data_IF_755027861526
#
_entry.id   IF_755027861526
#
_cell.length_a   1.000
_cell.length_b   1.000
_cell.length_c   1.000
_cell.angle_alpha   90.00
_cell.angle_beta   90.00
_cell.angle_gamma   90.00
#
_symmetry.space_group_name_H-M   'P 1'
#
loop_
_entity.id
_entity.type
_entity.pdbx_description
1 polymer ?
#
# COMPACT_ATOMS: atom_id res chain seq x y z
N UNK A 1 15.11 24.45 -23.13
CA UNK A 1 13.66 23.70 -22.25
C UNK A 1 14.33 22.08 -22.33
N UNK A 2 14.97 21.61 -21.40
CA UNK A 2 15.96 20.60 -20.90
C UNK A 2 15.84 19.19 -21.35
N UNK A 3 15.42 18.81 -22.56
CA UNK A 3 15.03 17.59 -23.12
C UNK A 3 16.17 16.66 -22.32
N UNK A 4 15.41 16.28 -21.29
CA UNK A 4 15.90 15.03 -20.86
C UNK A 4 15.56 13.94 -21.34
N UNK A 5 16.64 13.15 -21.88
CA UNK A 5 16.66 11.83 -22.84
C UNK A 5 15.85 10.84 -21.42
N UNK A 6 14.91 10.44 -22.16
CA UNK A 6 14.18 9.27 -21.30
C UNK A 6 14.80 8.57 -21.87
N UNK A 7 16.12 7.62 -21.09
CA UNK A 7 16.87 6.56 -21.53
C UNK A 7 15.83 5.48 -21.14
N UNK A 8 15.19 4.60 -22.06
CA UNK A 8 14.92 3.72 -22.15
C UNK A 8 15.53 2.64 -21.03
N UNK A 9 14.51 1.59 -20.59
CA UNK A 9 15.18 0.62 -19.29
C UNK A 9 15.97 -0.12 -20.36
N UNK A 10 17.23 -0.94 -20.08
CA UNK A 10 17.37 -1.80 -20.82
C UNK A 10 17.18 -3.13 -20.44
N UNK A 11 17.39 -4.18 -21.29
CA UNK A 11 16.67 -5.38 -21.42
C UNK A 11 17.22 -6.25 -19.70
N UNK A 12 18.43 -5.83 -19.60
CA UNK A 12 19.45 -6.58 -17.95
C UNK A 12 18.13 -5.96 -16.93
N UNK A 13 17.92 -4.60 -17.15
CA UNK A 13 17.16 -3.75 -16.07
C UNK A 13 16.06 -4.30 -15.65
N UNK A 14 15.07 -4.51 -17.14
CA UNK A 14 13.66 -5.13 -17.02
C UNK A 14 13.69 -6.81 -16.32
N UNK A 15 15.01 -7.06 -16.80
CA UNK A 15 15.04 -8.59 -16.40
C UNK A 15 15.33 -8.44 -14.69
N UNK A 16 16.12 -8.01 -15.17
CA UNK A 16 16.21 -7.92 -12.91
C UNK A 16 15.13 -7.47 -12.22
N UNK A 17 14.46 -6.39 -12.51
CA UNK A 17 13.39 -5.70 -11.61
C UNK A 17 12.28 -6.85 -11.74
N UNK A 18 11.74 -8.04 -12.86
CA UNK A 18 11.29 -8.95 -13.30
C UNK A 18 11.01 -9.87 -12.39
N UNK A 19 12.18 -10.22 -12.26
CA UNK A 19 12.97 -11.14 -11.37
C UNK A 19 13.05 -10.81 -9.41
N UNK A 20 12.96 -9.60 -9.38
CA UNK A 20 12.94 -8.95 -8.19
C UNK A 20 11.68 -8.69 -7.76
N UNK A 21 10.66 -8.58 -8.53
CA UNK A 21 9.45 -8.62 -8.49
C UNK A 21 8.93 -9.97 -7.82
N UNK A 22 9.43 -10.54 -8.66
CA UNK A 22 8.86 -12.75 -8.45
C UNK A 22 9.48 -12.78 -7.43
N UNK A 23 10.29 -12.79 -6.27
CA UNK A 23 10.93 -12.80 -5.22
C UNK A 23 10.13 -12.13 -4.47
N UNK A 24 10.00 -10.86 -4.32
CA UNK A 24 9.09 -10.02 -3.56
C UNK A 24 7.73 -10.79 -3.32
N UNK A 25 7.29 -11.18 -4.00
CA UNK A 25 6.12 -11.74 -4.30
C UNK A 25 6.16 -13.10 -3.16
N UNK A 26 6.95 -13.86 -3.84
CA UNK A 26 7.37 -15.19 -3.11
C UNK A 26 7.21 -14.89 -1.15
N UNK A 27 8.05 -13.81 -0.63
CA UNK A 27 8.52 -13.62 -0.15
C UNK A 27 6.54 -13.00 1.11
N UNK A 28 6.28 -12.31 0.05
CA UNK A 28 4.81 -11.36 0.95
C UNK A 28 3.87 -12.37 0.79
N UNK A 29 3.53 -13.43 0.15
CA UNK A 29 2.72 -13.77 -0.15
C UNK A 29 1.84 -15.22 1.29
N UNK A 30 3.36 -15.68 1.60
CA UNK A 30 2.68 -16.63 2.83
C UNK A 30 2.80 -15.56 4.38
N UNK A 31 3.52 -14.46 4.27
CA UNK A 31 3.33 -13.17 5.34
C UNK A 31 1.52 -12.65 5.26
N UNK A 32 1.42 -12.38 3.87
CA UNK A 32 -0.60 -11.80 4.13
C UNK A 32 -1.28 -12.87 4.33
N UNK A 33 -1.32 -13.99 4.09
CA UNK A 33 -1.75 -15.45 4.44
C UNK A 33 -1.65 -15.41 6.51
N UNK A 34 -0.07 -15.20 6.65
CA UNK A 34 -0.97 -15.17 7.98
C UNK A 34 -0.83 -14.06 8.67
N UNK A 35 -0.54 -12.77 8.49
CA UNK A 35 -1.47 -11.77 8.98
C UNK A 35 -3.24 -11.90 8.81
N UNK A 36 -3.35 -12.32 7.75
CA UNK A 36 -5.02 -12.38 7.55
C UNK A 36 -5.89 -13.24 8.37
N UNK A 37 -5.16 -14.61 9.02
CA UNK A 37 -5.49 -15.17 9.85
C UNK A 37 -5.32 -14.76 11.39
N UNK A 38 -3.90 -14.47 11.42
CA UNK A 38 -3.69 -13.79 13.25
C UNK A 38 -4.78 -12.52 13.17
N UNK A 39 -5.19 -11.52 12.59
CA UNK A 39 -6.48 -10.74 12.45
C UNK A 39 -7.54 -11.06 12.57
N UNK A 40 -7.83 -12.93 11.78
CA UNK A 40 -8.92 -13.15 12.27
C UNK A 40 -9.53 -13.56 13.63
N UNK A 41 -7.99 -14.16 14.16
CA UNK A 41 -8.34 -14.23 15.65
C UNK A 41 -8.15 -13.79 16.61
N UNK A 42 -7.84 -12.81 16.39
CA UNK A 42 -7.57 -10.94 17.02
C UNK A 42 -9.00 -10.51 17.46
N UNK A 43 -9.40 -10.57 15.97
CA UNK A 43 -10.98 -9.82 15.84
C UNK A 43 -12.26 -10.84 16.94
N UNK A 44 -11.89 -12.04 17.17
CA UNK A 44 -12.43 -12.71 17.81
C UNK A 44 -12.39 -12.64 19.54
N UNK A 45 -11.50 -12.11 19.69
CA UNK A 45 -10.82 -11.39 21.52
C UNK A 45 -11.60 -10.48 21.70
N UNK A 46 -13.09 -10.91 22.55
CA UNK A 46 -13.99 -10.33 23.84
C UNK A 46 -12.84 -9.47 24.37
N UNK A 47 -12.12 -8.23 24.48
CA UNK A 47 -11.81 -7.36 25.49
C UNK A 47 -12.00 -6.28 25.26
N UNK A 48 -12.89 -5.81 25.75
CA UNK A 48 -14.23 -4.63 25.34
C UNK A 48 -12.60 -3.65 26.09
N UNK A 49 -12.24 -2.39 25.51
CA UNK A 49 -11.69 -1.35 26.11
C UNK A 49 -10.09 -1.59 26.18
N UNK A 50 -9.42 -2.83 25.70
CA UNK A 50 -8.13 -2.82 25.69
C UNK A 50 -7.28 -1.85 24.69
N UNK A 51 -6.53 -0.84 24.92
CA UNK A 51 -5.75 0.30 24.39
C UNK A 51 -4.74 -0.68 22.83
N UNK A 52 -3.94 -1.66 24.47
CA UNK A 52 -3.07 -2.55 23.56
C UNK A 52 -3.91 -3.31 22.09
N UNK A 53 -5.06 -4.13 22.40
CA UNK A 53 -5.70 -4.89 21.73
C UNK A 53 -6.16 -3.83 20.63
N UNK A 54 -6.46 -2.66 20.53
CA UNK A 54 -7.33 -1.97 19.51
C UNK A 54 -6.09 -1.46 18.66
N UNK A 55 -5.07 -1.05 19.55
CA UNK A 55 -3.95 -0.61 18.05
C UNK A 55 -3.02 -1.35 17.84
N UNK A 56 -2.64 -2.55 18.23
CA UNK A 56 -2.49 -3.90 17.55
C UNK A 56 -3.38 -4.85 16.43
N UNK A 57 -4.88 -4.59 16.35
CA UNK A 57 -6.14 -4.77 15.60
C UNK A 57 -5.50 -3.62 14.52
N UNK A 58 -5.77 -2.19 14.88
CA UNK A 58 -5.95 -1.32 13.54
C UNK A 58 -4.61 -1.32 12.90
N UNK A 59 -3.47 -2.04 13.48
CA UNK A 59 -1.47 -1.65 13.06
C UNK A 59 -1.91 -3.35 11.80
N UNK A 60 -2.01 -4.36 12.59
CA UNK A 60 -1.80 -5.60 11.51
C UNK A 60 -3.03 -5.47 10.14
N UNK A 61 -4.18 -4.86 10.08
CA UNK A 61 -4.59 -4.28 9.46
C UNK A 61 -4.55 -3.50 8.26
N UNK A 62 -3.36 -2.61 8.31
CA UNK A 62 -2.84 -1.95 8.30
C UNK A 62 -1.52 -2.74 7.41
N UNK A 63 -1.22 -3.36 8.46
CA UNK A 63 0.14 -4.01 7.81
C UNK A 63 -0.59 -5.22 6.31
N UNK A 64 -1.40 -6.09 6.73
CA UNK A 64 -2.12 -6.64 5.92
C UNK A 64 -2.67 -5.52 4.55
N UNK A 65 -3.45 -4.60 4.52
CA UNK A 65 -3.56 -3.62 3.14
C UNK A 65 -2.23 -3.22 2.50
N UNK A 66 -1.38 -2.92 3.62
CA UNK A 66 0.30 -2.39 2.80
C UNK A 66 0.61 -3.50 1.91
N UNK A 67 0.44 -4.92 2.46
CA UNK A 67 1.38 -5.77 1.96
C UNK A 67 0.48 -6.43 0.54
N UNK A 68 -0.80 -6.64 0.91
CA UNK A 68 -1.75 -6.82 -0.14
C UNK A 68 -1.46 -5.52 -1.37
N UNK A 69 -1.50 -4.55 -1.45
CA UNK A 69 -0.87 -3.25 -1.70
C UNK A 69 0.20 -3.34 -2.96
N UNK A 70 1.03 -4.13 -1.91
CA UNK A 70 2.67 -4.37 -2.56
C UNK A 70 2.48 -5.60 -3.57
N UNK A 71 1.90 -6.53 -3.36
CA UNK A 71 1.81 -7.53 -4.16
C UNK A 71 0.99 -7.31 -5.26
N UNK A 72 -0.06 -6.47 -4.85
CA UNK A 72 -0.64 -5.97 -6.47
C UNK A 72 0.53 -4.98 -7.58
N UNK A 73 1.71 -4.84 -7.10
CA UNK A 73 1.98 -3.62 -7.43
C UNK A 73 2.96 -4.01 -8.29
N UNK A 74 3.68 -5.46 -7.21
CA UNK A 74 4.61 -6.58 -8.09
C UNK A 74 3.92 -7.52 -9.05
N UNK A 75 2.76 -7.84 -8.89
CA UNK A 75 1.87 -8.65 -10.11
C UNK A 75 2.01 -7.44 -11.16
N UNK A 76 1.32 -6.75 -11.87
CA UNK A 76 0.95 -6.06 -12.20
C UNK A 76 2.43 -5.37 -13.12
N UNK A 77 3.54 -4.61 -12.24
CA UNK A 77 4.59 -4.56 -12.95
C UNK A 77 5.17 -5.81 -14.04
N UNK A 78 5.14 -7.33 -12.88
CA UNK A 78 5.53 -8.24 -14.03
C UNK A 78 5.06 -9.00 -14.92
N UNK A 79 3.39 -8.65 -14.97
CA UNK A 79 2.70 -9.35 -16.02
C UNK A 79 3.36 -7.92 -17.61
N UNK A 80 3.26 -6.09 -16.63
CA UNK A 80 3.92 -5.58 -17.85
C UNK A 80 5.24 -6.22 -18.45
N UNK A 81 6.09 -6.62 -17.94
CA UNK A 81 7.65 -6.66 -18.14
C UNK A 81 7.66 -8.21 -19.04
N UNK A 82 6.01 -9.10 -18.62
CA UNK A 82 6.69 -10.11 -18.91
C UNK A 82 5.56 -10.22 -20.87
N UNK A 83 4.93 -9.34 -20.76
CA UNK A 83 3.80 -9.00 -21.98
C UNK A 83 4.28 -9.47 -23.41
N UNK A 84 3.56 -10.25 -24.02
CA UNK A 84 3.89 -11.04 -25.09
C UNK A 84 3.32 -10.00 -26.55
N UNK A 85 2.22 -9.03 -25.76
CA UNK A 85 1.26 -8.74 -27.02
C UNK A 85 1.53 -6.64 -26.19
N UNK A 86 1.29 -5.51 -27.20
CA UNK A 86 1.33 -4.35 -26.51
C UNK A 86 0.41 -4.43 -25.82
N UNK A 87 -0.93 -5.08 -26.61
CA UNK A 87 -2.40 -5.45 -25.84
C UNK A 87 -1.97 -5.59 -23.79
N UNK A 88 -1.33 -6.43 -24.43
CA UNK A 88 -0.66 -7.19 -22.51
C UNK A 88 0.15 -5.83 -21.63
N UNK A 89 0.64 -5.39 -22.58
CA UNK A 89 1.33 -4.61 -21.99
C UNK A 89 0.25 -3.35 -21.17
N UNK A 90 -0.04 -2.74 -22.38
CA UNK A 90 -1.14 -2.11 -22.28
C UNK A 90 -2.32 -2.01 -20.93
N UNK A 91 -2.69 -3.33 -20.84
CA UNK A 91 -3.60 -3.81 -19.82
C UNK A 91 -2.83 -3.65 -18.50
N UNK A 92 -1.95 -4.44 -18.57
CA UNK A 92 -1.06 -4.36 -17.10
C UNK A 92 -0.53 -3.02 -16.84
N UNK A 93 -0.27 -2.18 -17.49
CA UNK A 93 -0.24 -0.23 -17.02
C UNK A 93 -1.21 0.18 -16.53
N UNK A 94 -2.89 -0.09 -17.49
CA UNK A 94 -3.81 0.19 -16.81
C UNK A 94 -4.25 -0.22 -15.62
N UNK A 95 -3.67 -1.72 -15.42
CA UNK A 95 -4.35 -2.04 -14.12
C UNK A 95 -3.25 -1.61 -13.63
N UNK A 96 -2.22 -1.23 -13.33
CA UNK A 96 -0.60 -0.69 -12.14
C UNK A 96 -1.61 0.81 -11.77
N UNK A 97 -2.07 1.34 -13.06
CA UNK A 97 -2.61 2.62 -13.11
C UNK A 97 -3.98 2.77 -12.22
N UNK A 98 -4.90 1.84 -12.17
CA UNK A 98 -5.71 0.96 -11.09
C UNK A 98 -5.44 1.23 -9.87
N UNK A 99 -4.52 0.49 -9.75
CA UNK A 99 -3.96 0.04 -8.33
C UNK A 99 -3.45 1.22 -7.20
N UNK A 100 -2.83 2.43 -8.67
CA UNK A 100 -2.42 3.22 -7.50
C UNK A 100 -3.30 4.04 -7.28
N UNK A 101 -4.23 4.70 -8.09
CA UNK A 101 -5.73 5.31 -7.97
C UNK A 101 -6.18 5.15 -6.76
N UNK A 102 -6.36 3.26 -6.56
CA UNK A 102 -7.69 2.73 -5.45
C UNK A 102 -6.47 2.93 -4.05
N UNK A 103 -5.65 2.57 -3.99
CA UNK A 103 -4.17 2.25 -2.60
C UNK A 103 -3.55 3.68 -2.89
N UNK A 104 -3.58 4.63 -3.10
CA UNK A 104 -3.36 5.65 -2.77
C UNK A 104 -4.02 6.65 -2.15
N UNK A 105 -5.53 6.65 -3.21
CA UNK A 105 -6.80 6.28 -1.84
C UNK A 105 -6.78 6.47 -0.53
N UNK A 106 -6.71 4.84 -0.50
CA UNK A 106 -7.39 3.79 0.28
C UNK A 106 -5.82 4.27 1.77
N UNK A 107 -4.92 5.14 1.30
CA UNK A 107 -3.90 5.00 2.49
C UNK A 107 -3.89 6.59 2.80
N UNK A 108 -4.23 7.37 1.83
CA UNK A 108 -3.79 8.77 2.32
C UNK A 108 -5.48 9.85 2.09
N UNK A 109 -5.98 8.84 1.42
CA UNK A 109 -7.45 10.22 0.87
C UNK A 109 -7.22 11.10 0.01
N UNK A 110 -7.75 11.30 -0.97
CA UNK A 110 -7.37 12.22 -2.53
C UNK A 110 -7.63 13.64 -2.15
N UNK A 111 -8.64 13.81 -0.70
CA UNK A 111 -8.81 15.53 -0.38
C UNK A 111 -9.44 15.53 0.71
N UNK A 112 -9.17 16.18 1.66
CA UNK A 112 -9.18 15.67 3.38
C UNK A 112 -10.98 15.63 3.75
N UNK A 113 -11.82 15.29 3.09
CA UNK A 113 -13.23 15.19 4.17
C UNK A 113 -13.80 14.04 4.41
N UNK A 114 -12.82 12.85 3.81
CA UNK A 114 -12.51 11.31 4.39
C UNK A 114 -11.81 10.83 5.28
N UNK A 115 -11.07 11.98 5.80
CA UNK A 115 -9.70 11.35 6.85
C UNK A 115 -9.98 9.98 7.57
N UNK A 116 -11.13 9.89 8.20
CA UNK A 116 -11.54 9.08 9.24
C UNK A 116 -11.78 7.55 8.25
N UNK A 117 -11.55 7.60 7.18
CA UNK A 117 -12.11 6.44 5.90
C UNK A 117 -10.62 5.82 5.76
N UNK A 118 -9.61 6.48 5.82
CA UNK A 118 -8.22 6.23 5.15
C UNK A 118 -7.22 5.39 6.11
N UNK A 119 -6.68 4.51 5.76
CA UNK A 119 -5.96 3.09 6.40
C UNK A 119 -5.24 3.71 7.68
N UNK A 120 -4.48 4.73 7.67
CA UNK A 120 -3.67 5.41 8.29
C UNK A 120 -4.16 6.28 9.39
N UNK A 121 -5.76 6.99 9.50
CA UNK A 121 -6.16 7.50 10.63
C UNK A 121 -6.68 6.37 11.86
N UNK A 122 -7.11 5.46 11.26
CA UNK A 122 -8.23 4.62 12.20
C UNK A 122 -6.33 3.96 13.40
N UNK A 123 -5.37 3.56 12.78
CA UNK A 123 -4.23 3.71 13.13
C UNK A 123 -3.29 4.69 14.05
N UNK A 124 -3.52 6.26 13.69
CA UNK A 124 -3.00 6.86 14.32
C UNK A 124 -3.87 7.57 15.73
N UNK A 125 -5.17 7.72 15.07
CA UNK A 125 -6.02 7.96 16.24
C UNK A 125 -6.28 6.68 17.41
N UNK A 126 -6.08 5.35 17.31
CA UNK A 126 -6.00 4.50 18.30
C UNK A 126 -4.71 4.47 19.31
N UNK A 127 -3.40 5.66 18.88
CA UNK A 127 -2.54 5.71 19.92
C UNK A 127 -2.41 6.66 20.90
N UNK A 128 -2.24 6.94 22.34
CA UNK A 128 -1.90 7.87 22.89
C UNK A 128 -1.18 9.10 22.14
N UNK A 129 -0.89 10.12 23.21
CA UNK A 129 -0.51 11.09 22.74
C UNK A 129 1.19 10.88 23.16
N UNK A 130 1.43 9.91 24.13
CA UNK A 130 2.70 9.52 24.08
C UNK A 130 3.10 8.50 23.54
N UNK A 131 2.45 8.13 22.75
CA UNK A 131 2.96 7.00 21.81
C UNK A 131 2.80 7.65 20.55
N UNK A 132 2.08 8.86 20.48
CA UNK A 132 2.29 9.88 18.65
C UNK A 132 3.79 10.16 19.08
N UNK A 133 3.63 11.15 20.35
CA UNK A 133 5.22 11.64 20.22
C UNK A 133 6.86 10.19 20.23
N UNK A 134 6.53 9.44 21.41
CA UNK A 134 7.44 8.26 20.26
C UNK A 134 7.53 7.88 19.08
N UNK A 135 6.40 8.31 18.38
CA UNK A 135 6.30 8.03 16.80
C UNK A 135 6.53 9.48 15.55
N UNK A 136 6.64 10.54 16.38
CA UNK A 136 6.36 11.39 16.00
C UNK A 136 7.65 11.50 14.35
N UNK A 137 8.44 10.94 14.12
CA UNK A 137 9.53 11.63 13.35
C UNK A 137 8.70 10.88 12.65
N UNK A 138 8.33 9.44 12.16
CA UNK A 138 7.34 8.49 11.21
C UNK A 138 6.30 9.15 11.02
N UNK A 139 5.92 9.79 11.87
CA UNK A 139 4.28 10.73 11.52
C UNK A 139 4.75 11.64 10.61
N UNK A 140 5.62 13.03 10.87
CA UNK A 140 5.77 13.71 10.12
C UNK A 140 6.59 13.28 8.94
N UNK A 141 7.07 12.15 8.24
CA UNK A 141 7.68 11.94 7.56
C UNK A 141 6.61 11.28 6.52
N UNK A 142 5.40 10.99 6.90
CA UNK A 142 4.27 10.47 6.67
C UNK A 142 3.46 11.33 5.65
N UNK A 143 3.45 12.64 7.18
CA UNK A 143 2.46 13.89 6.05
C UNK A 143 3.09 14.42 4.93
N UNK A 144 4.82 14.15 5.24
CA UNK A 144 5.40 15.14 4.19
C UNK A 144 5.49 14.68 2.89
N UNK A 145 5.30 12.83 2.72
CA UNK A 145 4.79 11.74 1.71
C UNK A 145 3.83 12.61 1.35
N UNK A 146 2.78 12.46 2.16
CA UNK A 146 1.25 12.82 1.34
C UNK A 146 1.59 13.90 0.99
N UNK A 147 1.78 15.06 1.38
CA UNK A 147 1.92 16.43 0.37
C UNK A 147 3.01 16.65 -0.63
N UNK A 148 3.68 15.65 -0.76
CA UNK A 148 4.73 15.81 -2.00
C UNK A 148 4.45 14.24 -2.88
N UNK A 149 3.29 13.64 -2.83
CA UNK A 149 2.85 12.81 -3.71
C UNK A 149 2.03 13.25 -4.50
N UNK A 150 1.99 13.96 -5.65
CA UNK A 150 1.21 14.42 -6.73
C UNK A 150 1.80 13.85 -8.10
N UNK A 151 1.24 13.05 -8.86
CA UNK A 151 1.00 12.77 -9.75
C UNK A 151 -0.25 12.70 -10.91
N UNK A 152 -0.04 14.21 -11.42
CA UNK A 152 -1.54 14.28 -12.04
C UNK A 152 -2.51 13.58 -13.04
N UNK A 153 -1.64 12.83 -13.44
CA UNK A 153 -1.89 11.87 -14.70
C UNK A 153 -2.73 10.88 -14.19
N UNK A 154 -2.31 10.37 -13.32
CA UNK A 154 -2.70 9.39 -12.27
C UNK A 154 -3.86 9.45 -11.64
N UNK A 155 -4.33 10.55 -11.11
CA UNK A 155 -5.74 10.50 -10.31
C UNK A 155 -6.27 11.51 -10.92
N UNK A 156 -6.39 11.14 -12.82
CA UNK A 156 -7.35 11.95 -13.00
C UNK A 156 -8.80 11.11 -12.94
N UNK A 157 -10.10 11.52 -12.67
CA UNK A 157 -11.42 11.12 -12.93
C UNK A 157 -11.94 10.81 -13.88
N UNK A 158 -10.91 11.00 -15.38
CA UNK A 158 -11.52 11.00 -16.24
C UNK A 158 -11.07 9.45 -17.02
N UNK A 159 -9.70 9.24 -16.72
CA UNK A 159 -8.48 7.83 -16.67
C UNK A 159 -9.25 6.91 -15.65
N UNK A 160 -9.68 7.74 -14.48
CA UNK A 160 -10.40 6.25 -13.91
C UNK A 160 -11.57 5.85 -13.99
N UNK A 161 -12.48 6.99 -14.92
CA UNK A 161 -13.82 5.93 -15.38
C UNK A 161 -13.64 5.13 -16.45
N UNK A 162 -12.77 5.70 -17.20
CA UNK A 162 -11.76 4.43 -18.32
C UNK A 162 -11.30 3.38 -18.06
N UNK A 163 -10.61 3.41 -17.06
CA UNK A 163 -10.28 2.06 -16.58
C UNK A 163 -11.26 1.02 -15.93
N UNK A 164 -12.48 1.63 -15.29
CA UNK A 164 -13.08 0.69 -14.76
C UNK A 164 -14.68 0.36 -15.39
N UNK A 165 -14.63 0.96 -16.30
CA UNK A 165 -16.15 1.16 -17.07
C UNK A 165 -15.71 1.14 -18.24
N UNK A 166 -16.29 0.47 -18.73
CA UNK A 166 -16.85 0.32 -20.33
C UNK A 166 -17.37 1.51 -21.04
N UNK A 167 -16.74 2.74 -21.20
CA UNK A 167 -17.49 4.04 -22.05
C UNK A 167 -18.01 3.41 -23.42
N UNK A 168 -19.23 4.02 -23.34
CA UNK A 168 -20.33 3.63 -24.45
C UNK A 168 -19.44 4.21 -25.74
N UNK A 169 -18.58 5.62 -25.41
CA UNK A 169 -18.02 5.94 -26.77
C UNK A 169 -16.81 5.03 -26.29
N UNK A 170 -16.43 4.06 -27.43
CA UNK A 170 -15.54 3.08 -27.98
C UNK A 170 -14.22 3.43 -28.08
N UNK A 171 -14.23 4.67 -29.26
CA UNK A 171 -12.87 5.21 -30.11
C UNK A 171 -12.14 5.90 -28.74
N UNK A 172 -12.99 6.46 -27.71
CA UNK A 172 -12.58 7.46 -26.33
C UNK A 172 -11.67 6.19 -25.70
N UNK A 173 -12.28 4.61 -24.90
CA UNK A 173 -11.33 3.85 -24.63
C UNK A 173 -10.60 3.18 -25.26
N UNK A 174 -10.34 2.85 -26.36
CA UNK A 174 -9.41 3.03 -27.19
C UNK A 174 -7.80 3.88 -27.86
N UNK A 175 -8.30 5.08 -27.50
CA UNK A 175 -7.54 6.29 -27.58
C UNK A 175 -6.86 6.09 -25.79
N UNK A 176 -7.68 6.14 -24.81
CA UNK A 176 -7.25 6.21 -23.76
C UNK A 176 -6.06 5.14 -23.50
N UNK A 177 -6.62 3.93 -23.65
CA UNK A 177 -5.72 2.71 -23.29
C UNK A 177 -4.53 2.46 -24.57
N UNK A 178 -4.67 3.54 -25.61
CA UNK A 178 -3.25 3.50 -26.58
C UNK A 178 -2.14 4.66 -25.79
N UNK A 179 -3.17 5.87 -25.01
CA UNK A 179 -2.17 6.62 -24.74
C UNK A 179 -1.50 6.85 -23.60
N UNK A 180 -1.80 5.33 -22.68
CA UNK A 180 -1.28 5.15 -21.36
C UNK A 180 0.39 5.67 -21.58
N UNK A 181 0.62 6.17 -21.24
CA UNK A 181 2.38 6.49 -20.40
C UNK A 181 2.72 5.60 -19.57
N UNK A 182 3.27 4.56 -20.33
CA UNK A 182 3.62 3.66 -19.33
C UNK A 182 5.09 3.73 -18.17
N UNK A 183 5.78 5.11 -18.64
CA UNK A 183 6.97 5.30 -18.08
C UNK A 183 6.66 6.42 -16.82
N UNK A 184 5.55 7.06 -17.44
CA UNK A 184 4.75 7.68 -16.08
C UNK A 184 4.09 6.89 -15.01
N UNK A 185 3.69 5.84 -15.51
CA UNK A 185 2.78 4.76 -14.43
C UNK A 185 3.83 4.30 -13.67
N UNK A 186 5.06 3.39 -14.20
CA UNK A 186 5.64 2.79 -13.89
C UNK A 186 6.92 3.55 -12.95
N UNK A 187 7.33 5.35 -12.96
CA UNK A 187 7.91 5.84 -12.23
C UNK A 187 6.99 6.38 -11.07
N UNK A 188 5.53 6.58 -10.91
CA UNK A 188 5.21 6.60 -10.04
C UNK A 188 4.81 5.64 -9.35
N UNK A 189 4.96 3.94 -10.25
CA UNK A 189 4.66 2.95 -9.27
C UNK A 189 5.53 2.87 -8.34
N UNK A 190 6.73 3.22 -8.75
CA UNK A 190 8.27 3.45 -8.09
C UNK A 190 8.50 4.41 -6.15
N UNK A 191 8.23 5.07 -7.06
CA UNK A 191 7.69 6.09 -6.00
C UNK A 191 6.74 5.78 -5.18
N UNK A 192 5.70 5.71 -5.29
CA UNK A 192 3.59 4.92 -4.59
C UNK A 192 4.87 3.69 -3.70
N UNK A 193 5.71 2.66 -4.20
CA UNK A 193 6.32 1.56 -3.53
C UNK A 193 7.29 2.14 -2.59
N UNK A 194 8.13 2.59 -2.81
CA UNK A 194 9.10 3.13 -1.62
C UNK A 194 8.01 4.01 -0.39
N UNK A 195 6.70 4.41 -0.58
CA UNK A 195 6.06 4.79 0.35
C UNK A 195 5.16 3.75 1.06
N UNK A 196 4.97 2.94 0.68
CA UNK A 196 4.43 1.55 1.19
C UNK A 196 5.66 0.56 1.99
N UNK A 197 6.63 0.65 1.42
CA UNK A 197 8.08 -0.15 2.04
C UNK A 197 8.17 0.83 3.69
N UNK A 198 7.91 2.29 3.61
CA UNK A 198 8.34 2.82 4.57
C UNK A 198 7.09 2.99 5.59
N UNK A 199 6.02 2.79 4.90
CA UNK A 199 4.14 2.62 5.58
C UNK A 199 4.72 1.50 6.50
N UNK A 200 5.17 0.30 5.57
CA UNK A 200 5.23 -1.07 6.28
C UNK A 200 6.27 -1.37 7.22
N UNK A 201 8.00 -0.76 7.28
CA UNK A 201 8.47 -0.38 8.41
C UNK A 201 8.11 0.32 9.78
N UNK A 202 7.52 1.23 9.59
CA UNK A 202 6.60 1.74 10.56
C UNK A 202 5.56 1.25 11.46
N UNK A 203 5.05 0.34 10.47
CA UNK A 203 3.90 -0.55 11.15
C UNK A 203 4.46 -1.83 11.69
N UNK A 204 5.47 -2.30 11.05
CA UNK A 204 6.37 -3.15 11.70
C UNK A 204 6.69 -2.68 13.16
N UNK A 205 7.35 -1.72 13.05
CA UNK A 205 8.02 -0.83 14.62
C UNK A 205 6.86 -1.35 15.67
N UNK A 206 5.50 -0.36 15.35
CA UNK A 206 4.75 -0.45 16.15
C UNK A 206 4.38 -1.83 16.60
N UNK A 207 3.99 -2.82 15.62
CA UNK A 207 3.77 -4.33 16.03
C UNK A 207 4.63 -4.68 17.00
N UNK A 208 6.08 -4.72 16.62
CA UNK A 208 6.92 -5.39 17.39
C UNK A 208 6.67 -4.59 19.15
N UNK A 209 6.56 -3.38 19.17
CA UNK A 209 6.64 -2.68 20.42
C UNK A 209 4.95 -3.31 21.36
N UNK A 210 4.08 -3.55 20.24
CA UNK A 210 2.72 -3.44 21.12
C UNK A 210 2.48 -5.27 21.36
N UNK A 211 3.85 -5.96 20.63
CA UNK A 211 3.36 -7.19 20.81
C UNK A 211 4.10 -7.91 22.17
N UNK A 212 5.15 -6.80 22.44
CA UNK A 212 5.92 -6.73 23.94
C UNK A 212 4.78 -6.68 25.01
N UNK A 213 3.95 -5.36 24.54
CA UNK A 213 2.99 -4.62 25.62
C UNK A 213 1.95 -6.10 26.09
N UNK A 214 1.68 -6.30 24.69
CA UNK A 214 0.34 -7.61 25.42
C UNK A 214 0.84 -9.13 25.58
N UNK A 215 2.36 -9.20 25.58
CA UNK A 215 2.74 -10.14 26.48
C UNK A 215 2.79 -9.92 27.78
N UNK A 216 3.18 -8.52 28.43
CA UNK A 216 3.22 -8.27 29.71
C UNK A 216 2.09 -8.18 30.28
N UNK A 217 1.14 -7.85 29.58
CA UNK A 217 -0.34 -7.94 30.26
C UNK A 217 -0.52 -9.13 30.35
N UNK A 218 -0.72 -10.37 29.38
CA UNK A 218 -1.49 -11.83 29.97
C UNK A 218 -0.22 -12.09 30.87
N UNK A 219 0.90 -12.17 31.13
CA UNK A 219 1.99 -12.43 32.09
C UNK A 219 1.10 -11.56 33.55
N UNK A 220 0.84 -10.74 33.63
CA UNK A 220 0.37 -10.07 34.63
C UNK A 220 -1.15 -10.54 35.22
N UNK A 221 -1.90 -10.90 33.99
CA UNK A 221 -3.03 -11.24 34.27
C UNK A 221 -2.68 -13.06 34.47
N UNK A 222 -2.06 -14.09 34.01
CA UNK A 222 -1.77 -15.00 34.57
C UNK A 222 -1.53 -15.13 36.41
N UNK A 223 -0.53 -14.11 36.56
CA UNK A 223 0.03 -13.95 38.13
C UNK A 223 -1.06 -13.85 38.97
N UNK A 224 -2.65 -12.99 38.57
CA UNK A 224 -3.32 -12.33 39.08
C UNK A 224 -4.15 -13.63 39.58
N UNK A 225 -4.50 -15.19 38.64
CA UNK A 225 -4.74 -16.04 38.60
C UNK A 225 -4.40 -16.94 39.91
N UNK A 226 -3.41 -17.18 40.06
CA UNK A 226 -2.33 -18.02 40.55
C UNK A 226 -2.08 -17.49 42.10
N UNK A 227 -2.51 -16.36 42.25
CA UNK A 227 -3.16 -16.07 43.89
C UNK A 227 -4.35 -15.96 44.62
#
# INVERSE_FOLDING_TARGET
MDTSTKHPMTYEQARHLFLNMGEAIKELEPNVDKLAQTLSHIENINMMDNYTLNVTKNALTCQLTISLIHLDLCAATRQYLSGLTNYDQRFAIKNLQAILNEAYKRVFGFSSTKLKDTLIYPLISSLSDEDKDKYRSYLDKMASIKSNFHEPTIFNKESRCMIYHYSNDILKAHKFLSDIDADVVIHASNQFLSVIVQLSEFVHNLLLDFDKRMMLLLESLRNTIED
#
